data_IF_388355842533
#
_entry.id   IF_388355842533
#
_cell.length_a   1.000
_cell.length_b   1.000
_cell.length_c   1.000
_cell.angle_alpha   90.00
_cell.angle_beta   90.00
_cell.angle_gamma   90.00
#
_symmetry.space_group_name_H-M   'P 1'
#
loop_
_entity.id
_entity.type
_entity.pdbx_description
1 polymer ?
#
# COMPACT_ATOMS: atom_id res chain seq x y z
N UNK A 1 2.36 -30.50 -33.65
CA UNK A 1 2.90 -29.47 -33.23
C UNK A 1 2.31 -28.79 -33.92
N UNK A 2 1.40 -27.30 -33.72
CA UNK A 2 1.62 -26.39 -34.89
C UNK A 2 -0.58 -25.91 -35.38
N UNK A 3 -0.96 -25.42 -34.16
CA UNK A 3 -1.92 -25.06 -34.54
C UNK A 3 -2.24 -22.89 -34.16
N UNK A 4 -1.15 -22.04 -33.14
CA UNK A 4 -1.03 -21.21 -32.85
C UNK A 4 -0.44 -19.86 -33.93
N UNK A 5 0.77 -20.63 -34.96
CA UNK A 5 1.20 -19.23 -36.02
C UNK A 5 0.51 -18.64 -36.68
N UNK A 6 -1.06 -18.32 -36.87
CA UNK A 6 -1.50 -16.75 -37.43
C UNK A 6 -2.09 -15.91 -36.72
N UNK A 7 -2.36 -16.45 -35.08
CA UNK A 7 -2.52 -15.69 -34.29
C UNK A 7 -1.31 -14.73 -33.78
N UNK A 8 -0.28 -15.55 -33.23
CA UNK A 8 1.16 -14.80 -33.61
C UNK A 8 1.43 -13.69 -34.53
N UNK A 9 1.75 -14.15 -35.52
CA UNK A 9 2.28 -13.51 -36.55
C UNK A 9 1.43 -11.93 -36.79
N UNK A 10 0.21 -11.89 -36.56
CA UNK A 10 -0.57 -11.14 -36.18
C UNK A 10 -0.72 -9.86 -35.59
N UNK A 11 -0.33 -10.80 -34.03
CA UNK A 11 -0.39 -9.88 -32.77
C UNK A 11 1.46 -9.00 -32.76
N UNK A 12 2.28 -9.58 -33.08
CA UNK A 12 3.36 -9.01 -33.58
C UNK A 12 3.53 -7.95 -34.49
N UNK A 13 3.02 -8.37 -36.06
CA UNK A 13 2.81 -6.68 -36.88
C UNK A 13 1.76 -5.94 -36.09
N UNK A 14 0.63 -6.46 -35.78
CA UNK A 14 0.23 -5.15 -34.46
C UNK A 14 0.92 -4.46 -33.59
N UNK A 15 1.57 -5.19 -33.49
CA UNK A 15 2.76 -4.91 -32.24
C UNK A 15 3.67 -3.97 -32.58
N UNK A 16 4.24 -4.29 -33.41
CA UNK A 16 5.00 -3.16 -34.78
C UNK A 16 4.77 -1.96 -34.86
N UNK A 17 3.42 -2.16 -35.59
CA UNK A 17 2.61 -1.04 -36.07
C UNK A 17 2.46 0.21 -35.05
N UNK A 18 1.63 -0.22 -33.79
CA UNK A 18 1.51 0.40 -32.33
C UNK A 18 3.03 1.11 -32.13
N UNK A 19 4.18 0.52 -32.17
CA UNK A 19 5.23 0.77 -31.70
C UNK A 19 5.97 1.84 -32.89
N UNK A 20 5.88 1.42 -34.12
CA UNK A 20 5.98 2.94 -35.04
C UNK A 20 5.19 3.72 -35.75
N UNK A 21 3.62 3.60 -34.83
CA UNK A 21 2.52 4.88 -35.28
C UNK A 21 2.65 5.81 -34.30
N UNK A 22 3.45 5.95 -33.01
CA UNK A 22 3.46 7.03 -32.69
C UNK A 22 1.85 7.86 -31.84
N UNK A 23 1.47 6.84 -31.26
CA UNK A 23 -0.03 7.47 -30.67
C UNK A 23 -0.97 7.72 -31.71
N UNK A 24 -1.17 7.44 -32.76
CA UNK A 24 -2.35 7.41 -33.93
C UNK A 24 -3.14 6.43 -32.97
N UNK A 25 -4.55 6.53 -32.64
CA UNK A 25 -5.45 5.84 -32.13
C UNK A 25 -6.08 4.52 -32.93
N UNK A 26 -5.11 3.48 -32.65
CA UNK A 26 -5.23 2.51 -33.23
C UNK A 26 -6.09 1.65 -32.23
N UNK A 27 -7.34 1.99 -32.96
CA UNK A 27 -8.50 0.97 -31.89
C UNK A 27 -7.96 -0.26 -31.46
N UNK A 28 -6.72 -1.09 -31.22
CA UNK A 28 -6.68 -2.11 -31.36
C UNK A 28 -6.22 -2.56 -29.76
N UNK A 29 -6.36 -3.91 -29.00
CA UNK A 29 -5.91 -4.35 -27.81
C UNK A 29 -4.59 -4.22 -27.61
N UNK A 30 -3.47 -3.92 -28.14
CA UNK A 30 -2.46 -4.03 -28.34
C UNK A 30 -1.89 -2.96 -27.31
N UNK A 31 -2.22 -1.91 -27.69
CA UNK A 31 -2.28 -0.72 -26.36
C UNK A 31 -2.63 -0.82 -24.98
N UNK A 32 -3.44 -1.82 -24.53
CA UNK A 32 -4.45 -1.98 -24.01
C UNK A 32 -3.38 -3.09 -23.19
N UNK A 33 -2.50 -4.39 -23.70
CA UNK A 33 -1.62 -5.52 -23.17
C UNK A 33 -0.62 -4.82 -22.59
N UNK A 34 -0.04 -3.57 -23.29
CA UNK A 34 1.34 -3.13 -23.34
C UNK A 34 1.02 -2.32 -21.99
N UNK A 35 -0.23 -1.60 -21.95
CA UNK A 35 -0.50 -0.96 -20.53
C UNK A 35 -0.54 -1.97 -19.38
N UNK A 36 -1.58 -2.44 -19.95
CA UNK A 36 -1.67 -3.81 -18.68
C UNK A 36 -0.05 -4.44 -17.58
N UNK A 37 0.50 -4.80 -19.06
CA UNK A 37 1.62 -5.56 -18.25
C UNK A 37 3.10 -4.59 -17.85
N UNK A 38 2.86 -3.31 -18.23
CA UNK A 38 3.42 -2.04 -18.26
C UNK A 38 3.22 -1.69 -16.34
N UNK A 39 1.73 -1.75 -16.20
CA UNK A 39 1.33 -1.17 -14.85
C UNK A 39 1.52 -2.42 -13.89
N UNK A 40 1.90 -3.65 -14.29
CA UNK A 40 2.62 -4.91 -13.08
C UNK A 40 3.52 -5.34 -14.00
N UNK A 41 4.60 -4.68 -13.82
CA UNK A 41 5.96 -4.57 -14.46
C UNK A 41 6.43 -6.10 -15.22
N UNK A 42 5.71 -6.45 -15.85
CA UNK A 42 5.50 -8.07 -16.88
C UNK A 42 5.73 -7.71 -18.14
N UNK A 43 6.33 -6.28 -18.43
CA UNK A 43 6.83 -6.44 -20.20
C UNK A 43 7.83 -7.31 -20.18
N UNK A 44 9.01 -7.38 -19.69
CA UNK A 44 9.87 -8.55 -19.73
C UNK A 44 9.15 -10.05 -20.06
N UNK A 45 8.28 -10.23 -19.72
CA UNK A 45 7.63 -11.50 -20.35
C UNK A 45 7.34 -11.34 -21.95
N UNK A 46 6.62 -9.98 -22.21
CA UNK A 46 6.56 -10.29 -23.46
C UNK A 46 7.63 -9.57 -24.46
N UNK A 47 8.77 -9.52 -24.38
CA UNK A 47 9.67 -9.36 -24.50
C UNK A 47 10.98 -10.51 -24.64
N UNK A 48 10.85 -11.26 -24.04
CA UNK A 48 10.86 -12.75 -23.73
C UNK A 48 10.17 -13.98 -24.74
N UNK A 49 8.79 -13.17 -24.86
CA UNK A 49 8.28 -14.43 -25.45
C UNK A 49 8.19 -13.46 -27.10
N UNK A 50 8.27 -12.22 -27.63
CA UNK A 50 9.07 -11.64 -28.79
C UNK A 50 10.25 -12.59 -29.41
N UNK A 51 11.14 -12.80 -28.67
CA UNK A 51 12.70 -13.34 -28.61
C UNK A 51 12.80 -14.45 -28.90
N UNK A 52 12.22 -15.52 -27.72
CA UNK A 52 12.52 -16.47 -27.92
C UNK A 52 10.74 -17.36 -28.47
N UNK A 53 10.03 -17.17 -28.46
CA UNK A 53 8.83 -17.83 -29.33
C UNK A 53 8.25 -18.19 -28.28
N UNK A 54 8.88 -18.48 -26.64
CA UNK A 54 8.30 -19.41 -25.61
C UNK A 54 7.26 -18.23 -25.00
N UNK A 55 5.96 -18.50 -24.67
CA UNK A 55 5.27 -18.00 -23.96
C UNK A 55 5.30 -18.98 -23.00
N UNK A 56 5.00 -18.41 -21.21
CA UNK A 56 5.29 -19.32 -20.02
C UNK A 56 3.87 -20.09 -20.04
N UNK A 57 4.02 -21.72 -19.81
CA UNK A 57 2.85 -22.34 -19.43
C UNK A 57 1.64 -21.57 -18.47
N UNK A 58 0.36 -22.09 -18.72
CA UNK A 58 -0.41 -21.46 -18.17
C UNK A 58 -0.55 -21.30 -16.77
N UNK A 59 0.30 -22.51 -15.94
CA UNK A 59 0.04 -22.35 -14.75
C UNK A 59 1.51 -21.37 -14.07
N UNK A 60 2.45 -21.50 -15.17
CA UNK A 60 3.48 -20.53 -14.57
C UNK A 60 3.17 -19.23 -14.93
N UNK A 61 2.72 -18.82 -15.93
CA UNK A 61 2.22 -17.55 -16.26
C UNK A 61 1.36 -17.25 -14.94
N UNK A 62 0.36 -17.79 -14.35
CA UNK A 62 -0.68 -17.55 -13.67
C UNK A 62 -0.45 -16.90 -12.17
N UNK A 63 0.95 -17.67 -11.99
CA UNK A 63 1.76 -17.62 -10.75
C UNK A 63 2.97 -16.51 -10.44
N UNK A 64 3.30 -16.45 -12.12
CA UNK A 64 4.06 -15.16 -12.38
C UNK A 64 3.09 -13.75 -12.25
N UNK A 65 2.21 -13.64 -13.01
CA UNK A 65 0.89 -12.50 -12.65
C UNK A 65 0.69 -12.42 -11.46
N UNK A 66 0.08 -13.44 -10.46
CA UNK A 66 -0.39 -13.02 -9.38
C UNK A 66 0.45 -12.68 -8.11
N UNK A 67 2.22 -12.96 -8.09
CA UNK A 67 3.31 -12.52 -7.63
C UNK A 67 3.34 -11.13 -8.12
N UNK A 68 3.52 -10.81 -9.54
CA UNK A 68 3.80 -9.31 -9.88
C UNK A 68 2.56 -8.55 -9.18
N UNK A 69 1.04 -9.19 -9.50
CA UNK A 69 0.33 -7.88 -9.14
C UNK A 69 0.22 -7.75 -7.58
N UNK A 70 0.35 -8.78 -6.92
CA UNK A 70 0.73 -8.94 -5.36
C UNK A 70 2.06 -7.28 -5.36
N UNK A 71 2.91 -7.86 -5.61
CA UNK A 71 3.83 -7.14 -5.32
C UNK A 71 3.29 -5.50 -5.48
N UNK A 72 3.08 -5.39 -6.83
CA UNK A 72 2.87 -3.73 -6.76
C UNK A 72 1.52 -3.51 -6.20
N UNK A 73 0.73 -4.22 -5.78
CA UNK A 73 -0.59 -3.27 -4.77
C UNK A 73 0.70 -3.22 -3.33
N UNK A 74 1.45 -4.12 -3.09
CA UNK A 74 2.30 -3.64 -1.70
C UNK A 74 3.25 -2.93 -1.89
N UNK A 75 3.41 -2.09 -2.97
CA UNK A 75 4.47 -1.02 -3.52
C UNK A 75 3.81 0.07 -3.61
N UNK A 76 2.96 0.27 -4.45
CA UNK A 76 1.40 1.48 -4.03
C UNK A 76 1.10 1.71 -2.78
N UNK A 77 0.84 0.14 -2.03
CA UNK A 77 0.49 1.00 -0.81
C UNK A 77 1.42 1.24 0.16
N UNK A 78 2.82 0.73 0.45
CA UNK A 78 3.66 1.20 1.07
C UNK A 78 4.21 2.66 0.54
N UNK A 79 4.36 2.73 -0.45
CA UNK A 79 4.42 4.12 -0.56
C UNK A 79 3.05 5.40 -0.06
N UNK A 80 1.95 5.06 -0.45
CA UNK A 80 0.88 5.83 -0.14
C UNK A 80 0.84 5.96 1.21
N UNK A 81 1.46 4.91 2.24
CA UNK A 81 1.62 5.23 4.01
C UNK A 81 2.44 5.87 4.46
N UNK A 82 3.87 5.21 3.21
CA UNK A 82 5.22 6.22 3.74
C UNK A 82 4.91 8.03 3.40
N UNK A 83 4.25 8.61 2.36
CA UNK A 83 3.90 10.04 2.23
C UNK A 83 3.22 10.39 3.22
N UNK A 84 2.42 9.58 3.99
CA UNK A 84 1.02 10.11 5.19
C UNK A 84 1.68 10.04 6.32
N UNK A 85 2.28 11.03 6.96
CA UNK A 85 2.62 11.44 8.11
C UNK A 85 1.91 10.99 9.31
N UNK A 86 0.36 11.01 8.92
CA UNK A 86 -0.87 10.76 9.95
C UNK A 86 -0.52 9.32 9.90
N UNK A 87 0.10 8.51 9.26
CA UNK A 87 -0.10 6.92 9.02
C UNK A 87 1.53 6.23 9.26
N UNK A 88 2.10 7.33 10.11
CA UNK A 88 3.54 6.86 10.40
C UNK A 88 3.52 5.27 11.27
N UNK A 89 2.82 5.59 12.71
CA UNK A 89 2.79 4.41 13.46
C UNK A 89 1.98 3.46 12.96
N UNK A 90 0.85 3.55 12.33
CA UNK A 90 0.48 2.34 11.34
C UNK A 90 1.48 1.76 10.35
N UNK A 91 2.37 2.66 9.38
CA UNK A 91 3.43 2.01 8.28
C UNK A 91 4.55 1.34 9.18
N UNK A 92 4.65 1.53 11.01
CA UNK A 92 5.69 0.85 11.27
C UNK A 92 4.65 -0.72 12.27
N UNK A 93 3.91 -0.55 12.91
CA UNK A 93 2.81 -1.68 12.99
C UNK A 93 2.21 -2.77 11.93
N UNK A 94 2.29 -2.14 10.81
CA UNK A 94 1.42 -2.97 9.61
C UNK A 94 2.39 -2.71 8.48
N UNK A 95 3.41 -3.97 8.28
CA UNK A 95 4.25 -3.59 7.48
C UNK A 95 3.73 -4.38 6.04
N UNK A 96 2.74 -5.16 5.89
CA UNK A 96 2.36 -5.92 4.61
C UNK A 96 0.76 -5.52 4.40
N UNK A 97 0.35 -4.94 3.13
CA UNK A 97 -0.53 -5.21 2.44
C UNK A 97 -1.70 -5.97 2.95
N UNK A 98 -1.61 -6.41 3.82
CA UNK A 98 -2.68 -7.66 4.66
C UNK A 98 -4.01 -6.99 5.11
N UNK A 99 -4.92 -7.86 5.85
CA UNK A 99 -5.97 -7.37 6.48
C UNK A 99 -5.65 -7.00 7.92
N UNK A 100 -5.47 -5.94 8.54
CA UNK A 100 -4.93 -5.87 9.45
C UNK A 100 -5.43 -6.43 10.70
N UNK A 101 -4.57 -6.88 11.75
CA UNK A 101 -4.68 -8.04 12.84
C UNK A 101 -5.90 -7.37 13.96
N UNK A 102 -6.08 -5.92 13.90
CA UNK A 102 -6.93 -5.52 14.52
C UNK A 102 -8.57 -5.25 14.21
N UNK A 103 -8.48 -5.38 12.76
CA UNK A 103 -9.65 -5.51 12.16
C UNK A 103 -10.25 -7.28 12.72
N UNK A 104 -9.14 -8.38 12.33
CA UNK A 104 -9.52 -9.70 12.31
C UNK A 104 -9.67 -10.10 14.16
N UNK A 105 -9.10 -9.54 15.02
CA UNK A 105 -9.56 -9.58 16.54
C UNK A 105 -10.79 -8.47 16.54
N UNK A 106 -11.40 -7.74 15.73
CA UNK A 106 -12.83 -7.13 16.19
C UNK A 106 -13.77 -7.89 15.87
N UNK A 107 -13.56 -8.43 14.39
CA UNK A 107 -14.51 -9.32 14.31
C UNK A 107 -14.72 -10.57 14.92
N UNK A 108 -13.78 -11.07 15.88
CA UNK A 108 -14.16 -12.54 16.41
C UNK A 108 -14.67 -12.06 17.71
N UNK A 109 -13.96 -10.67 18.27
CA UNK A 109 -14.68 -10.86 20.00
C UNK A 109 -15.55 -8.92 19.50
N UNK A 110 -16.51 -9.17 18.80
CA UNK A 110 -17.39 -7.72 18.63
C UNK A 110 -17.36 -6.85 20.31
N UNK A 111 -17.59 -7.66 21.67
CA UNK A 111 -17.50 -7.06 22.38
C UNK A 111 -16.38 -5.64 22.83
N UNK A 112 -15.16 -6.06 21.80
CA UNK A 112 -13.56 -5.47 22.21
C UNK A 112 -13.94 -4.35 20.93
N UNK A 113 -14.99 -4.11 20.34
CA UNK A 113 -15.10 -2.89 19.07
C UNK A 113 -14.79 -1.61 19.42
N UNK A 114 -15.44 -1.36 20.76
CA UNK A 114 -15.02 0.37 21.20
C UNK A 114 -13.67 -0.17 21.51
N UNK A 115 -13.32 -0.18 22.09
CA UNK A 115 -11.39 -0.58 22.56
C UNK A 115 -10.40 -0.82 21.61
N UNK A 116 -10.68 -1.59 20.53
CA UNK A 116 -10.38 -1.72 18.92
C UNK A 116 -10.31 -0.52 18.13
N UNK A 117 -11.15 -0.25 18.13
CA UNK A 117 -11.32 1.38 17.71
C UNK A 117 -11.11 2.18 18.36
N UNK A 118 -10.22 2.68 19.41
CA UNK A 118 -9.56 3.47 20.08
C UNK A 118 -8.22 3.15 19.72
N UNK A 119 -7.45 2.05 19.73
CA UNK A 119 -5.94 1.58 19.42
C UNK A 119 -5.76 1.88 17.77
N UNK A 120 -6.86 1.34 17.26
CA UNK A 120 -6.87 1.75 15.70
C UNK A 120 -6.78 3.62 15.34
N UNK A 121 -7.60 4.36 16.01
CA UNK A 121 -7.66 5.66 16.22
C UNK A 121 -6.18 6.21 16.45
N UNK A 122 -5.75 5.51 17.36
CA UNK A 122 -4.33 6.31 18.37
C UNK A 122 -3.69 5.24 17.22
N UNK A 123 -3.13 4.55 16.71
CA UNK A 123 -2.33 4.35 15.47
C UNK A 123 -1.89 4.72 14.32
N UNK A 124 -3.18 5.00 13.80
CA UNK A 124 -3.89 5.89 12.96
C UNK A 124 -3.39 7.49 13.00
N UNK A 125 -2.55 8.16 13.96
CA UNK A 125 -2.56 9.10 14.59
C UNK A 125 -3.73 10.19 14.31
N UNK A 126 -5.42 9.56 14.80
CA UNK A 126 -6.28 10.08 14.55
C UNK A 126 -6.91 10.32 15.86
N UNK A 127 -6.28 10.09 17.18
CA UNK A 127 -5.71 10.67 18.13
C UNK A 127 -5.65 12.19 18.32
N UNK A 128 -6.35 13.27 18.93
CA UNK A 128 -6.56 14.23 18.91
C UNK A 128 -5.64 14.55 20.38
N UNK A 129 -4.26 14.53 20.36
CA UNK A 129 -3.83 14.69 21.88
C UNK A 129 -4.29 16.19 21.65
N UNK A 130 -4.46 16.82 22.48
CA UNK A 130 -4.82 18.13 22.84
C UNK A 130 -3.26 19.16 22.83
N UNK A 131 -3.16 19.66 21.66
CA UNK A 131 -1.73 20.29 21.54
C UNK A 131 -2.18 21.09 20.31
N UNK A 132 -0.54 22.03 20.25
CA UNK A 132 -0.47 22.91 19.18
C UNK A 132 0.72 22.10 18.34
N UNK A 133 1.11 21.92 17.12
CA UNK A 133 1.97 22.16 16.18
C UNK A 133 2.78 23.35 16.35
N UNK A 134 4.06 23.04 16.87
CA UNK A 134 5.44 23.85 17.03
C UNK A 134 6.24 23.41 15.36
N UNK A 135 6.26 24.57 14.77
CA UNK A 135 7.23 24.72 13.02
C UNK A 135 8.54 25.03 13.96
N UNK A 136 9.11 23.84 13.80
CA UNK A 136 11.02 23.29 13.91
C UNK A 136 11.60 23.41 12.63
N UNK A 137 12.41 24.35 12.23
CA UNK A 137 13.48 24.20 10.83
C UNK A 137 13.99 22.93 10.56
N UNK A 138 13.25 21.80 11.53
CA UNK A 138 14.01 20.00 10.65
C UNK A 138 13.33 19.02 11.24
N UNK A 139 12.40 19.45 12.08
CA UNK A 139 12.02 18.75 12.87
C UNK A 139 10.30 18.42 13.34
N UNK A 140 9.41 18.25 12.98
CA UNK A 140 7.90 17.95 13.59
C UNK A 140 7.86 17.88 15.13
N UNK A 141 7.46 19.12 15.89
CA UNK A 141 7.08 18.81 17.57
C UNK A 141 5.79 19.30 17.73
N UNK A 142 5.34 18.55 18.57
CA UNK A 142 3.71 18.99 18.70
C UNK A 142 4.13 19.17 20.08
N UNK A 143 3.38 20.37 20.60
CA UNK A 143 2.85 20.78 22.31
C UNK A 143 2.07 20.06 22.80
N UNK A 144 1.99 19.50 23.99
CA UNK A 144 0.70 18.64 24.66
C UNK A 144 0.66 20.13 25.34
N UNK A 145 -1.07 20.55 25.79
CA UNK A 145 -1.68 21.40 26.12
C UNK A 145 -1.81 20.84 27.84
N UNK A 146 -1.97 19.53 27.99
CA UNK A 146 -2.23 18.94 28.91
C UNK A 146 -0.85 18.50 29.81
N UNK A 147 -0.03 18.59 29.71
CA UNK A 147 1.60 18.45 30.12
C UNK A 147 2.41 19.92 29.98
N UNK A 148 2.32 20.33 29.24
CA UNK A 148 2.93 21.47 28.72
C UNK A 148 4.37 21.53 28.46
N UNK A 149 4.79 20.13 27.73
CA UNK A 149 5.73 20.00 27.09
C UNK A 149 5.80 19.22 25.37
N UNK A 150 6.70 19.20 25.04
CA UNK A 150 7.08 19.07 23.48
C UNK A 150 7.84 17.96 23.20
N UNK A 151 6.65 17.12 21.92
CA UNK A 151 7.32 16.09 21.72
C UNK A 151 7.13 15.62 20.29
N UNK A 152 8.19 14.50 19.82
CA UNK A 152 8.57 14.86 18.18
C UNK A 152 7.49 13.53 18.20
N UNK A 153 7.05 12.61 18.62
CA UNK A 153 5.44 11.62 18.71
C UNK A 153 4.27 11.59 19.66
N UNK A 154 3.42 12.75 19.41
CA UNK A 154 2.04 12.76 20.13
C UNK A 154 1.58 11.61 20.60
N UNK A 155 1.41 10.41 20.31
CA UNK A 155 0.90 9.67 20.47
C UNK A 155 1.44 8.35 21.29
N UNK A 156 3.03 8.43 20.93
CA UNK A 156 3.42 7.95 22.00
C UNK A 156 3.48 8.52 23.15
N UNK A 157 3.92 10.02 23.46
CA UNK A 157 3.74 10.70 24.80
C UNK A 157 2.58 10.49 25.17
N UNK A 158 1.26 10.59 24.78
CA UNK A 158 0.02 10.56 25.29
C UNK A 158 -0.22 8.97 26.27
N UNK A 159 -0.02 8.08 25.41
CA UNK A 159 -0.01 6.77 25.56
C UNK A 159 1.15 6.02 27.01
N UNK A 160 2.39 6.98 27.04
CA UNK A 160 3.52 6.26 27.32
C UNK A 160 4.07 7.18 28.89
N UNK A 161 3.92 8.81 28.53
CA UNK A 161 4.83 9.27 29.04
C UNK A 161 3.47 10.62 29.91
N UNK A 162 2.64 10.85 28.93
CA UNK A 162 1.95 12.22 29.97
C UNK A 162 1.32 12.36 30.69
N UNK A 163 1.31 12.88 31.98
CA UNK A 163 1.06 13.18 33.06
C UNK A 163 -0.44 13.46 32.69
N UNK A 164 -0.85 14.39 31.91
CA UNK A 164 -2.31 14.62 31.96
C UNK A 164 -3.30 14.02 31.31
N UNK A 165 -2.45 12.72 30.78
CA UNK A 165 -3.65 11.58 30.21
C UNK A 165 -3.33 10.20 30.72
N UNK A 166 -2.48 10.31 32.50
CA UNK A 166 -2.12 9.28 32.95
C UNK A 166 -4.09 8.45 33.54
N UNK A 167 -4.85 9.48 34.08
CA UNK A 167 -6.35 8.69 34.35
C UNK A 167 -6.98 7.45 32.72
N UNK A 168 -6.41 8.58 31.64
CA UNK A 168 -7.21 7.93 30.69
C UNK A 168 -5.92 6.66 30.11
N UNK A 169 -4.95 6.70 30.29
CA UNK A 169 -4.11 5.24 30.25
C UNK A 169 -4.59 4.23 30.98
N UNK A 170 -4.57 5.19 32.16
CA UNK A 170 -4.93 3.89 33.54
C UNK A 170 -6.37 3.45 33.46
N UNK A 171 -7.63 3.73 33.04
CA UNK A 171 -8.41 3.16 32.10
C UNK A 171 -8.36 2.88 30.87
N UNK A 172 -7.59 2.67 30.31
CA UNK A 172 -7.28 2.14 28.95
C UNK A 172 -6.67 0.75 29.33
N UNK A 173 -5.76 0.16 30.75
CA UNK A 173 -4.85 -0.23 30.86
C UNK A 173 -5.24 -1.40 32.38
N UNK A 174 -6.62 -1.01 33.19
CA UNK A 174 -6.98 -1.51 33.56
C UNK A 174 -8.27 -2.30 33.39
N UNK A 175 -7.55 -3.46 33.14
CA UNK A 175 -8.50 -4.43 32.89
C UNK A 175 -8.28 -6.04 34.01
#
# INVERSE_FOLDING_TARGET
MGVGAPCRRVFFIRLLRWKWNCGKKLTEFVPDIVEILAKYDLLQVLITYILTNDFPIKTLWKKTVNKHVREQYDRVWREKISKNNQLYLYSKVHTKNEVSHWWIIARKNPSFMKEINNVIRLICGSYKVRGKRVDHPNTYIDYCDSCNRNYLNPVTHALLYCLGSQNERELLWDW
#
